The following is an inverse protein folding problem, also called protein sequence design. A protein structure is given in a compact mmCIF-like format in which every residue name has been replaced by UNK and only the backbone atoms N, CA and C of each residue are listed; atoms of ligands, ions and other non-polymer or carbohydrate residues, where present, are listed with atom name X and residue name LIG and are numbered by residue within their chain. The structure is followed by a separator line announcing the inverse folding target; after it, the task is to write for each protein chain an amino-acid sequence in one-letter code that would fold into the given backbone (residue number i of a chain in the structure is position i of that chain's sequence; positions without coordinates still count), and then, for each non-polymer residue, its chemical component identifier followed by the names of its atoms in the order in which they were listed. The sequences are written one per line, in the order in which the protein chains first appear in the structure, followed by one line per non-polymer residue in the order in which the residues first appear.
data_IF_387448759410
#
_entry.id   IF_387448759410
#
_cell.length_a   1.000
_cell.length_b   1.000
_cell.length_c   1.000
_cell.angle_alpha   90.00
_cell.angle_beta   90.00
_cell.angle_gamma   90.00
#
_symmetry.space_group_name_H-M   'P 1'
#
loop_
_entity.id
_entity.type
_entity.pdbx_description
1 polymer ?
#
# COMPACT_ATOMS: atom_id res chain seq x y z
N UNK A 1 -3.18 31.77 12.75
CA UNK A 1 -2.35 31.19 12.34
C UNK A 1 -2.95 30.90 10.41
N UNK A 2 -2.43 31.59 9.52
CA UNK A 2 -2.59 31.85 8.07
C UNK A 2 -1.98 31.00 7.36
N UNK A 3 -2.38 30.01 6.93
CA UNK A 3 -2.15 28.74 6.09
C UNK A 3 -1.29 29.42 4.59
N UNK A 4 0.00 29.25 4.71
CA UNK A 4 0.28 29.91 3.49
C UNK A 4 0.07 29.14 2.32
N UNK A 5 -0.66 29.44 1.62
CA UNK A 5 -0.56 28.60 0.17
C UNK A 5 0.69 28.01 -0.23
N UNK A 6 1.76 28.83 -0.68
CA UNK A 6 3.27 28.57 -1.21
C UNK A 6 4.01 27.48 -0.67
N UNK A 7 3.36 26.74 0.34
CA UNK A 7 4.42 25.21 0.42
C UNK A 7 3.87 24.28 0.05
N UNK A 8 3.17 24.53 -1.76
CA UNK A 8 2.83 23.90 -2.47
C UNK A 8 4.37 23.32 -3.21
N UNK A 9 4.41 21.71 -2.84
CA UNK A 9 5.52 21.01 -3.28
C UNK A 9 6.08 21.39 -4.78
N UNK A 10 7.31 21.67 -4.74
CA UNK A 10 8.04 22.40 -6.19
C UNK A 10 7.69 21.21 -7.14
N UNK A 11 6.68 20.92 -8.06
CA UNK A 11 6.65 19.84 -9.07
C UNK A 11 7.87 19.33 -10.27
N UNK A 12 8.47 20.38 -9.94
CA UNK A 12 9.35 20.25 -11.07
C UNK A 12 10.61 19.55 -11.38
N UNK A 13 10.94 19.03 -10.12
CA UNK A 13 11.99 17.83 -10.27
C UNK A 13 10.88 16.05 -10.61
N UNK A 14 11.93 15.60 -12.10
CA UNK A 14 11.97 14.51 -12.64
C UNK A 14 12.13 13.65 -11.27
N UNK A 15 11.47 12.86 -10.40
CA UNK A 15 12.09 12.00 -9.37
C UNK A 15 12.09 11.08 -10.56
N UNK A 16 13.00 9.66 -10.13
CA UNK A 16 13.06 8.72 -10.87
C UNK A 16 13.60 7.74 -10.14
N UNK A 17 13.47 6.56 -9.78
CA UNK A 17 13.47 5.32 -9.00
C UNK A 17 12.40 3.93 -9.23
N UNK A 18 12.74 3.04 -8.90
CA UNK A 18 12.52 1.58 -9.13
C UNK A 18 10.50 1.42 -9.21
N UNK A 19 10.07 2.06 -7.79
CA UNK A 19 8.94 2.10 -7.45
C UNK A 19 7.83 2.69 -7.18
N UNK A 20 8.50 4.35 -6.74
CA UNK A 20 7.77 5.27 -6.24
C UNK A 20 7.48 6.39 -7.57
N UNK A 21 9.13 6.11 -7.75
CA UNK A 21 9.03 6.95 -8.76
C UNK A 21 9.31 6.56 -10.70
N UNK A 22 8.48 5.34 -10.52
CA UNK A 22 8.83 4.44 -11.70
C UNK A 22 7.46 4.83 -12.81
N UNK A 23 7.77 4.60 -14.36
CA UNK A 23 6.29 4.77 -14.74
C UNK A 23 4.92 3.81 -14.16
N UNK A 24 3.88 4.75 -13.40
CA UNK A 24 2.85 4.20 -13.23
C UNK A 24 1.97 3.92 -14.82
N UNK A 25 1.22 2.50 -14.58
CA UNK A 25 0.06 2.35 -15.70
C UNK A 25 -0.86 1.79 -14.77
N UNK A 26 -1.93 2.62 -15.04
CA UNK A 26 -3.11 2.37 -14.12
C UNK A 26 -3.99 0.85 -14.06
N UNK A 27 -3.83 0.50 -13.27
CA UNK A 27 -4.08 -1.24 -13.20
C UNK A 27 -3.28 -2.46 -13.32
N UNK A 28 -2.33 -1.88 -13.99
CA UNK A 28 -0.95 -2.81 -14.34
C UNK A 28 -0.24 -3.81 -13.10
N UNK A 29 -0.77 -3.29 -12.01
CA UNK A 29 -0.93 -4.27 -10.80
C UNK A 29 -2.06 -5.53 -10.75
N UNK A 30 -2.99 -4.73 -10.18
CA UNK A 30 -4.19 -5.55 -10.58
C UNK A 30 -4.66 -6.38 -11.40
N UNK A 31 -3.96 -5.90 -12.44
CA UNK A 31 -4.16 -7.25 -14.26
C UNK A 31 -3.41 -8.61 -13.62
N UNK A 32 -1.86 -8.22 -13.29
CA UNK A 32 -0.75 -9.28 -12.76
C UNK A 32 -1.39 -9.94 -11.57
N UNK A 33 -1.93 -9.23 -10.58
CA UNK A 33 -2.59 -10.00 -9.45
C UNK A 33 -3.81 -10.93 -9.65
N UNK A 34 -4.81 -10.65 -10.64
CA UNK A 34 -5.84 -11.02 -11.14
C UNK A 34 -5.48 -12.47 -11.91
N UNK A 35 -4.12 -12.71 -12.78
CA UNK A 35 -3.22 -13.68 -13.21
C UNK A 35 -2.94 -14.39 -12.40
N UNK A 36 -1.59 -14.23 -11.61
CA UNK A 36 -0.89 -14.76 -10.28
C UNK A 36 -2.12 -15.67 -9.74
N UNK A 37 -3.33 -15.07 -9.62
CA UNK A 37 -4.01 -15.60 -8.29
C UNK A 37 -3.71 -15.42 -6.87
N UNK A 38 -4.42 -15.82 -5.61
CA UNK A 38 -4.40 -14.93 -4.49
C UNK A 38 -3.20 -15.88 -3.88
N UNK A 39 -2.94 -17.11 -4.08
CA UNK A 39 -1.68 -17.86 -3.68
C UNK A 39 -0.85 -17.37 -3.78
N UNK A 40 -0.28 -17.38 -5.08
CA UNK A 40 0.70 -16.75 -5.40
C UNK A 40 1.20 -15.43 -5.31
N UNK A 41 0.05 -14.39 -5.05
CA UNK A 41 0.14 -12.95 -4.08
C UNK A 41 0.92 -12.83 -3.05
N UNK A 42 0.41 -14.15 -1.48
CA UNK A 42 0.90 -14.23 -1.34
C UNK A 42 2.07 -14.63 -0.86
N UNK A 43 2.82 -15.89 -1.57
CA UNK A 43 4.15 -16.25 -1.76
C UNK A 43 4.88 -15.16 -2.34
N UNK A 44 4.61 -14.36 -3.22
CA UNK A 44 5.55 -13.28 -3.63
C UNK A 44 5.60 -12.25 -2.53
N UNK A 45 4.52 -12.07 -1.65
CA UNK A 45 5.11 -11.06 -0.68
C UNK A 45 5.74 -11.37 0.48
N UNK A 46 5.46 -12.88 0.86
CA UNK A 46 6.29 -13.55 1.98
C UNK A 46 7.69 -13.76 1.22
N UNK A 47 8.22 -14.19 -0.09
CA UNK A 47 9.49 -14.29 -0.70
C UNK A 47 10.29 -12.48 -0.41
N UNK A 48 9.01 -11.65 -0.79
CA UNK A 48 9.93 -10.32 -1.00
C UNK A 48 10.75 -9.96 0.27
N UNK A 49 10.30 -10.63 1.37
CA UNK A 49 10.74 -10.08 2.99
C UNK A 49 10.47 -8.77 3.30
N UNK A 50 9.29 -8.26 2.58
CA UNK A 50 8.20 -7.10 2.90
C UNK A 50 8.30 -6.90 4.67
N UNK A 51 8.78 -6.46 5.01
CA UNK A 51 8.27 -5.84 6.79
C UNK A 51 6.97 -4.47 6.82
N UNK A 52 6.40 -4.79 7.59
CA UNK A 52 5.48 -3.47 8.33
C UNK A 52 6.79 -2.21 7.95
N UNK A 53 6.18 -1.09 7.31
CA UNK A 53 6.58 0.68 7.76
C UNK A 53 6.08 1.46 8.21
N UNK A 54 4.89 0.81 9.20
CA UNK A 54 4.62 1.83 10.13
C UNK A 54 5.25 1.65 11.80
N UNK A 55 6.48 1.32 11.92
CA UNK A 55 7.43 1.17 12.91
C UNK A 55 7.63 0.14 13.77
N UNK A 56 5.98 -0.76 13.70
CA UNK A 56 6.57 -2.10 14.17
C UNK A 56 7.54 -3.24 13.62
N UNK A 57 7.92 -3.26 12.22
CA UNK A 57 8.63 -4.10 11.63
C UNK A 57 7.59 -5.77 11.06
N UNK A 58 6.45 -5.93 11.64
CA UNK A 58 6.27 -7.51 11.10
C UNK A 58 6.56 -7.83 10.40
N UNK A 59 6.74 -8.96 9.10
CA UNK A 59 6.52 -9.60 8.55
C UNK A 59 5.22 -9.53 7.43
N UNK A 60 5.31 -8.91 6.80
CA UNK A 60 3.92 -8.64 5.67
C UNK A 60 3.04 -9.86 4.90
N UNK A 61 3.70 -10.81 4.73
CA UNK A 61 3.32 -12.22 4.25
C UNK A 61 2.98 -12.97 5.15
N UNK A 62 3.87 -12.86 6.48
CA UNK A 62 3.32 -14.03 6.94
C UNK A 62 2.02 -13.19 8.27
N UNK A 63 1.70 -12.15 8.27
CA UNK A 63 0.35 -11.34 8.73
C UNK A 63 -0.84 -11.75 7.46
N UNK A 64 -0.32 -11.60 6.40
CA UNK A 64 -1.23 -11.87 5.67
C UNK A 64 -1.80 -12.85 5.27
N UNK A 65 -0.64 -14.03 5.16
CA UNK A 65 -1.13 -15.68 5.14
C UNK A 65 -2.24 -15.94 6.57
N UNK A 66 -1.67 -15.23 7.53
CA UNK A 66 -2.51 -15.98 9.06
C UNK A 66 -4.06 -15.35 9.19
N UNK A 67 -3.97 -14.20 8.43
CA UNK A 67 -5.56 -13.33 7.56
C UNK A 67 -6.12 -13.81 6.77
N UNK A 68 -5.44 -14.46 5.46
CA UNK A 68 -5.91 -15.47 4.52
C UNK A 68 -6.84 -16.51 4.89
N UNK A 69 -5.79 -17.08 6.21
CA UNK A 69 -6.21 -18.69 6.43
C UNK A 69 -7.32 -18.41 7.79
N UNK A 70 -7.63 -17.37 8.06
CA UNK A 70 -8.71 -17.39 9.08
C UNK A 70 -10.34 -17.71 8.88
N UNK A 71 -11.13 -18.37 9.02
CA UNK A 71 -11.98 -18.63 8.57
C UNK A 71 -13.38 -17.64 9.03
N UNK A 72 -13.76 -16.53 8.35
CA UNK A 72 -14.44 -15.46 8.42
C UNK A 72 -15.74 -15.14 7.59
N UNK A 73 -17.15 -14.91 7.63
CA UNK A 73 -18.25 -14.33 6.35
C UNK A 73 -17.21 -12.97 6.16
N UNK A 74 -16.74 -11.87 6.47
CA UNK A 74 -15.99 -10.88 6.24
C UNK A 74 -14.86 -10.70 6.59
N UNK A 75 -13.87 -10.05 5.75
CA UNK A 75 -12.27 -9.27 6.16
C UNK A 75 -12.25 -8.04 5.46
N UNK A 76 -11.59 -7.06 6.27
CA UNK A 76 -10.98 -6.09 5.95
C UNK A 76 -10.05 -5.84 5.76
N UNK A 77 -9.58 -5.13 4.67
CA UNK A 77 -8.07 -4.33 4.52
C UNK A 77 -8.67 -2.65 5.23
N UNK A 78 -7.63 -2.63 6.13
CA UNK A 78 -7.47 -1.42 6.74
C UNK A 78 -6.24 -0.47 6.45
N UNK A 79 -6.39 0.74 5.60
CA UNK A 79 -5.09 1.44 5.58
C UNK A 79 -5.14 2.26 6.55
N UNK A 80 -4.02 2.08 7.54
CA UNK A 80 -3.35 2.67 9.15
C UNK A 80 -2.86 3.65 8.00
N UNK A 81 -3.50 5.20 7.88
CA UNK A 81 -3.19 6.73 7.49
C UNK A 81 -2.89 7.65 8.84
N UNK A 82 -2.87 7.04 9.97
CA UNK A 82 -2.49 7.98 11.25
C UNK A 82 -1.11 8.45 11.01
N UNK A 83 -0.62 9.33 10.84
CA UNK A 83 0.77 9.67 10.63
C UNK A 83 0.85 10.11 12.12
N UNK A 84 0.61 10.15 13.45
CA UNK A 84 0.87 11.56 14.27
C UNK A 84 2.77 11.75 15.42
N UNK A 85 3.37 10.35 14.47
CA UNK A 85 4.95 10.30 15.32
C UNK A 85 5.38 11.63 14.97
N UNK A 86 6.19 12.27 15.74
CA UNK A 86 7.11 13.77 15.46
C UNK A 86 8.16 13.69 14.31
N UNK A 87 8.24 14.17 13.42
CA UNK A 87 9.29 14.15 11.82
C UNK A 87 8.86 12.91 11.29
N UNK A 88 7.54 12.62 11.35
CA UNK A 88 7.53 11.42 10.32
C UNK A 88 6.26 12.27 9.54
N UNK A 89 6.36 12.49 7.85
CA UNK A 89 5.42 12.52 7.14
C UNK A 89 5.90 11.99 5.66
N UNK A 90 6.43 10.40 5.36
CA UNK A 90 6.15 9.97 4.39
C UNK A 90 4.96 9.58 3.89
N UNK A 91 3.65 8.71 4.77
CA UNK A 91 2.73 8.42 4.21
C UNK A 91 1.98 9.79 3.80
N UNK A 92 2.39 11.07 4.26
CA UNK A 92 1.01 12.26 3.74
C UNK A 92 1.31 12.22 2.44
N UNK A 93 3.05 12.36 2.36
CA UNK A 93 3.22 12.32 0.81
C UNK A 93 3.08 11.35 -0.31
N UNK A 94 2.61 10.29 -0.21
CA UNK A 94 1.83 9.47 -0.43
C UNK A 94 0.42 9.17 -0.96
N UNK A 95 -0.11 9.54 -0.01
CA UNK A 95 -1.92 10.11 -0.33
C UNK A 95 -1.81 11.35 -0.49
N UNK A 96 -0.89 12.07 -0.90
CA UNK A 96 -1.51 13.25 -1.96
C UNK A 96 -0.63 13.30 -3.02
N UNK A 97 0.27 13.09 -3.26
CA UNK A 97 0.67 12.86 -4.83
C UNK A 97 0.95 11.50 -5.08
N UNK A 98 0.50 10.34 -4.53
CA UNK A 98 0.76 9.18 -5.70
C UNK A 98 -0.82 7.95 -4.90
N UNK A 99 -1.85 8.71 -4.42
CA UNK A 99 -3.06 8.50 -4.16
C UNK A 99 -3.52 6.73 -4.79
N UNK A 100 -3.35 6.82 -6.06
CA UNK A 100 -3.68 5.69 -6.85
C UNK A 100 -2.77 4.39 -6.86
N UNK A 101 -1.61 4.65 -6.11
CA UNK A 101 -0.38 3.73 -5.99
C UNK A 101 -1.08 3.26 -4.54
N UNK A 102 -1.18 3.92 -3.85
CA UNK A 102 -2.08 3.40 -2.59
C UNK A 102 -3.45 2.17 -2.34
N UNK A 103 -4.75 2.88 -3.05
CA UNK A 103 -5.55 2.33 -3.36
C UNK A 103 -5.29 0.91 -4.10
N UNK A 104 -4.47 1.00 -5.40
CA UNK A 104 -4.31 -0.31 -5.90
C UNK A 104 -3.64 -1.47 -5.25
N UNK A 105 -2.34 -0.83 -4.38
CA UNK A 105 -1.99 -1.86 -3.28
C UNK A 105 -3.14 -2.44 -2.22
N UNK A 106 -4.34 -1.49 -1.84
CA UNK A 106 -5.11 -2.17 -1.37
C UNK A 106 -5.98 -3.10 -1.79
N UNK A 107 -6.53 -2.61 -3.04
CA UNK A 107 -7.20 -3.85 -3.94
C UNK A 107 -6.48 -5.00 -4.00
N UNK A 108 -5.22 -5.31 -4.01
CA UNK A 108 -4.45 -6.29 -4.17
C UNK A 108 -4.58 -7.04 -3.05
N UNK A 109 -4.03 -6.03 -2.00
CA UNK A 109 -4.54 -7.04 -0.45
C UNK A 109 -5.41 -7.17 -0.37
N UNK A 110 -6.45 -6.95 -0.60
CA UNK A 110 -7.97 -7.09 -0.24
C UNK A 110 -8.25 -7.95 -1.25
N UNK A 111 -7.95 -8.51 -2.24
CA UNK A 111 -7.93 -9.88 -3.45
C UNK A 111 -7.40 -10.96 -2.41
N UNK A 112 -5.95 -10.58 -2.53
CA UNK A 112 -4.94 -11.93 -1.85
C UNK A 112 -5.28 -12.42 -0.49
N UNK A 113 -5.56 -11.52 0.51
CA UNK A 113 -6.38 -12.02 2.04
C UNK A 113 -8.07 -12.47 1.68
N UNK A 114 -8.88 -11.91 1.00
CA UNK A 114 -10.32 -12.28 0.53
C UNK A 114 -11.45 -11.06 1.07
N UNK A 115 -11.00 -10.25 1.17
CA UNK A 115 -11.33 -8.78 1.91
C UNK A 115 -12.27 -8.34 0.71
N UNK A 116 -13.81 -8.12 0.78
CA UNK A 116 -14.83 -7.36 0.26
C UNK A 116 -14.54 -5.77 0.41
N UNK A 117 -14.33 -5.29 1.43
CA UNK A 117 -14.54 -3.68 1.88
C UNK A 117 -12.86 -3.48 2.28
N UNK A 118 -12.52 -2.22 2.22
CA UNK A 118 -11.80 -1.38 2.76
C UNK A 118 -11.84 -0.04 3.30
N UNK A 119 -11.10 0.37 4.25
CA UNK A 119 -11.26 1.20 5.28
C UNK A 119 -9.95 2.41 5.28
#
# INVERSE_FOLDING_TARGET
MKTNPELLINNNKKRGGPVLFSRYQPGEGIYKALEIGRENILFEVKTSGLKGRGGAGFPTGTKWMFTAAAISDTKYIICNADEGEPGTFKDRILLLEYPELVFEGMVIAGFAIGAALGI
#
